data_IF_489033849058
#
_entry.id   IF_489033849058
#
_cell.length_a   1.000
_cell.length_b   1.000
_cell.length_c   1.000
_cell.angle_alpha   90.00
_cell.angle_beta   90.00
_cell.angle_gamma   90.00
#
_symmetry.space_group_name_H-M   'P 1'
#
loop_
_entity.id
_entity.type
_entity.pdbx_description
1 polymer ?
#
# COMPACT_ATOMS: atom_id res chain seq x y z
N UNK A 1 9.92 14.38 -27.72
CA UNK A 1 8.89 13.54 -27.44
C UNK A 1 9.07 12.88 -26.34
N UNK A 2 9.39 12.73 -24.86
CA UNK A 2 10.14 11.48 -24.36
C UNK A 2 9.08 12.01 -22.90
N UNK A 3 7.87 12.62 -22.89
CA UNK A 3 7.45 12.98 -21.73
C UNK A 3 5.79 11.71 -22.14
N UNK A 4 5.55 11.65 -22.61
CA UNK A 4 3.59 10.99 -23.19
C UNK A 4 4.00 9.30 -22.66
N UNK A 5 5.22 8.56 -22.31
CA UNK A 5 5.17 7.32 -22.16
C UNK A 5 5.71 6.66 -21.11
N UNK A 6 6.35 7.84 -19.86
CA UNK A 6 6.19 7.18 -18.30
C UNK A 6 5.00 7.85 -17.67
N UNK A 7 4.22 8.23 -17.93
CA UNK A 7 2.94 8.46 -17.36
C UNK A 7 2.10 7.57 -17.57
N UNK A 8 2.07 6.81 -18.33
CA UNK A 8 1.19 5.57 -19.76
C UNK A 8 1.69 4.27 -19.09
N UNK A 9 2.92 4.05 -18.28
CA UNK A 9 3.20 3.47 -17.82
C UNK A 9 3.10 3.21 -16.68
N UNK A 10 3.17 4.20 -15.66
CA UNK A 10 3.23 4.63 -14.58
C UNK A 10 1.79 4.17 -13.78
N UNK A 11 0.43 4.83 -14.52
CA UNK A 11 -0.97 4.30 -14.89
C UNK A 11 -1.09 2.72 -14.83
N UNK A 12 -0.35 2.18 -15.99
CA UNK A 12 -0.25 0.88 -16.01
C UNK A 12 0.05 -0.04 -14.77
N UNK A 13 1.12 0.29 -14.47
CA UNK A 13 1.71 -0.14 -12.61
C UNK A 13 1.17 -0.12 -12.00
N UNK A 14 0.08 1.34 -11.33
CA UNK A 14 -0.66 1.46 -10.18
C UNK A 14 -1.92 0.74 -10.89
N UNK A 15 -2.49 0.28 -11.88
CA UNK A 15 -3.55 -0.81 -12.32
C UNK A 15 -3.16 -2.02 -11.91
N UNK A 16 -1.81 -2.37 -11.60
CA UNK A 16 -0.95 -3.42 -11.59
C UNK A 16 -1.32 -3.47 -9.85
N UNK A 17 -0.64 -2.55 -9.41
CA UNK A 17 -0.34 -2.51 -7.56
C UNK A 17 -2.28 -2.74 -6.97
N UNK A 18 -2.98 -2.34 -7.65
CA UNK A 18 -4.03 -2.07 -7.34
C UNK A 18 -5.33 -3.49 -7.01
N UNK A 19 -4.92 -4.12 -8.16
CA UNK A 19 -5.12 -5.67 -8.47
C UNK A 19 -4.81 -6.31 -7.55
N UNK A 20 -3.01 -6.36 -7.20
CA UNK A 20 -2.51 -7.17 -6.18
C UNK A 20 -3.25 -6.47 -4.64
N UNK A 21 -3.56 -5.91 -4.53
CA UNK A 21 -4.19 -5.25 -3.32
C UNK A 21 -5.37 -5.88 -3.02
N UNK A 22 -6.33 -6.01 -4.13
CA UNK A 22 -7.76 -6.74 -4.05
C UNK A 22 -7.37 -7.95 -4.02
N UNK A 23 -6.58 -8.64 -4.50
CA UNK A 23 -6.33 -10.00 -4.46
C UNK A 23 -5.88 -10.42 -3.12
N UNK A 24 -4.85 -9.62 -2.58
CA UNK A 24 -4.27 -9.76 -1.10
C UNK A 24 -5.41 -9.17 -0.04
N UNK A 25 -6.62 -8.56 -0.22
CA UNK A 25 -7.72 -8.34 0.40
C UNK A 25 -8.73 -9.78 0.52
N UNK A 26 -8.71 -10.41 -0.69
CA UNK A 26 -9.13 -11.77 -0.80
C UNK A 26 -9.08 -12.69 -0.24
N UNK A 27 -7.38 -12.84 -0.10
CA UNK A 27 -6.53 -14.01 0.69
C UNK A 27 -7.15 -13.53 2.42
N UNK A 28 -6.88 -12.44 2.64
CA UNK A 28 -7.11 -12.37 3.71
C UNK A 28 -8.23 -12.50 4.60
N UNK A 29 -9.33 -11.81 3.53
CA UNK A 29 -11.07 -12.86 3.78
C UNK A 29 -11.08 -14.37 4.12
N UNK A 30 -10.25 -14.77 2.83
CA UNK A 30 -9.94 -16.70 3.02
C UNK A 30 -9.15 -17.08 4.23
N UNK A 31 -8.29 -16.34 5.19
CA UNK A 31 -7.58 -16.57 6.09
C UNK A 31 -6.28 -17.02 5.78
N UNK A 32 -6.23 -17.26 4.09
CA UNK A 32 -4.99 -17.54 3.76
C UNK A 32 -3.37 -16.77 4.08
N UNK A 33 -2.98 -16.63 5.81
CA UNK A 33 -1.95 -15.99 6.26
C UNK A 33 -0.66 -16.15 5.71
N UNK A 34 -0.34 -17.10 5.08
CA UNK A 34 0.70 -17.22 4.37
C UNK A 34 1.39 -16.72 2.85
N UNK A 35 -0.08 -16.86 2.20
CA UNK A 35 0.14 -15.97 1.09
C UNK A 35 -0.37 -14.65 1.10
N UNK A 36 -1.05 -14.10 1.98
CA UNK A 36 -1.25 -12.61 2.07
C UNK A 36 0.10 -12.18 2.53
N UNK A 37 0.88 -12.94 3.58
CA UNK A 37 2.04 -11.66 3.75
C UNK A 37 3.04 -12.23 2.64
N UNK A 38 3.15 -12.68 2.33
CA UNK A 38 3.70 -12.68 0.94
C UNK A 38 3.72 -11.52 -0.35
N UNK A 39 2.38 -11.67 -0.29
CA UNK A 39 1.44 -10.80 -1.07
C UNK A 39 1.52 -9.87 -0.59
N UNK A 40 1.42 -9.53 0.72
CA UNK A 40 2.01 -7.59 1.45
C UNK A 40 3.55 -7.03 1.02
N UNK A 41 4.31 -7.78 1.64
CA UNK A 41 5.92 -7.83 1.21
C UNK A 41 5.77 -7.30 -0.21
N UNK A 42 5.11 -8.01 -1.41
CA UNK A 42 5.33 -8.17 -2.42
C UNK A 42 4.52 -6.25 -2.75
N UNK A 43 3.62 -5.95 -2.37
CA UNK A 43 2.69 -4.65 -2.62
C UNK A 43 3.41 -4.01 -2.05
N UNK A 44 4.15 -3.93 -0.45
CA UNK A 44 5.13 -3.13 -0.11
C UNK A 44 6.45 -2.22 -1.37
N UNK A 45 6.98 -3.47 -1.65
CA UNK A 45 8.14 -3.39 -2.86
C UNK A 45 7.66 -2.40 -3.64
N UNK A 46 6.51 -3.01 -4.32
CA UNK A 46 5.98 -2.11 -5.89
C UNK A 46 5.27 -0.47 -5.28
N UNK A 47 5.21 -0.68 -4.25
CA UNK A 47 4.33 0.35 -3.78
C UNK A 47 5.22 1.93 -3.31
N UNK A 48 6.32 1.04 -2.88
CA UNK A 48 7.98 2.08 -2.76
C UNK A 48 8.82 2.80 -4.58
N UNK A 49 8.25 1.44 -5.23
CA UNK A 49 9.36 1.72 -6.38
C UNK A 49 8.26 2.61 -7.43
N UNK A 50 6.95 2.38 -7.43
CA UNK A 50 6.21 3.48 -7.46
C UNK A 50 6.35 4.73 -7.50
N UNK A 51 6.07 4.45 -5.70
CA UNK A 51 6.25 6.30 -5.61
C UNK A 51 7.47 7.53 -5.22
N UNK A 52 8.73 6.55 -5.97
CA UNK A 52 9.67 6.94 -6.21
C UNK A 52 9.93 6.92 -7.65
N UNK A 53 9.14 7.00 -8.41
CA UNK A 53 9.12 6.54 -10.20
C UNK A 53 8.09 7.92 -10.29
N UNK A 54 6.95 7.95 -9.39
CA UNK A 54 5.94 9.42 -9.57
C UNK A 54 6.11 10.47 -9.17
N UNK A 55 7.03 10.27 -8.01
CA UNK A 55 7.83 11.28 -7.60
C UNK A 55 8.97 11.87 -8.38
N UNK A 56 9.86 11.08 -9.50
CA UNK A 56 10.96 11.94 -10.58
C UNK A 56 10.17 12.39 -11.74
N UNK A 57 9.03 11.83 -12.09
CA UNK A 57 8.75 12.02 -13.14
C UNK A 57 6.74 12.46 -13.38
N UNK A 58 6.08 12.65 -12.03
CA UNK A 58 4.78 12.72 -12.59
C UNK A 58 4.11 13.94 -11.72
N UNK A 59 5.34 13.49 -10.22
CA UNK A 59 4.45 14.75 -9.75
C UNK A 59 4.30 15.95 -9.66
N UNK A 60 5.24 16.62 -11.07
CA UNK A 60 5.37 17.89 -11.24
C UNK A 60 4.66 17.84 -12.27
N UNK A 61 3.62 16.71 -13.36
CA UNK A 61 2.98 17.38 -14.14
C UNK A 61 1.30 17.70 -13.74
N UNK A 62 1.19 17.59 -14.91
CA UNK A 62 -1.04 17.57 -14.50
C UNK A 62 -1.45 16.62 -13.94
N UNK A 63 -1.47 15.35 -13.94
CA UNK A 63 -1.67 14.10 -13.17
C UNK A 63 -0.62 14.26 -11.68
N UNK A 64 0.36 14.54 -11.55
CA UNK A 64 0.66 14.56 -10.11
C UNK A 64 -0.36 14.59 -9.02
N UNK A 65 -1.41 15.45 -8.76
CA UNK A 65 -1.78 15.40 -7.78
C UNK A 65 -2.45 14.17 -7.51
N UNK A 66 -3.28 13.14 -8.98
CA UNK A 66 -4.39 12.47 -8.72
C UNK A 66 -3.04 11.16 -8.33
N UNK A 67 -2.16 10.82 -9.21
CA UNK A 67 -1.40 9.91 -9.09
C UNK A 67 -0.84 9.80 -7.47
N UNK A 68 -0.51 10.84 -6.84
CA UNK A 68 -0.06 10.91 -5.29
C UNK A 68 -1.78 10.18 -4.32
N UNK A 69 -2.71 10.96 -4.87
CA UNK A 69 -4.02 10.32 -4.34
C UNK A 69 -3.91 8.72 -4.32
N UNK A 70 -4.00 8.51 -5.56
CA UNK A 70 -3.86 6.74 -5.80
C UNK A 70 -3.24 6.03 -5.32
N UNK A 71 -1.98 6.55 -5.16
CA UNK A 71 -0.67 6.01 -4.44
C UNK A 71 -0.94 6.16 -2.34
N UNK A 72 -1.68 7.53 -2.15
CA UNK A 72 -2.20 6.86 -1.14
C UNK A 72 -3.29 6.09 -0.41
N UNK A 73 -3.80 6.20 -1.73
CA UNK A 73 -5.06 5.35 -1.30
C UNK A 73 -4.70 3.43 -1.09
N UNK A 74 -3.88 3.65 -2.33
CA UNK A 74 -3.30 1.89 -2.24
C UNK A 74 -2.60 1.82 -0.54
N UNK A 75 -1.14 2.88 -0.04
CA UNK A 75 -0.77 2.56 0.80
C UNK A 75 -1.75 2.64 1.92
N UNK A 76 -2.98 3.49 2.33
CA UNK A 76 -4.02 3.07 3.15
C UNK A 76 -4.93 1.71 3.42
N UNK A 77 -5.06 0.69 2.43
CA UNK A 77 -5.41 -0.34 1.99
C UNK A 77 -4.28 -1.35 2.33
N UNK A 78 -3.18 -1.28 2.53
CA UNK A 78 -2.27 -2.14 2.53
C UNK A 78 -2.09 -2.16 3.93
N UNK A 79 -1.70 -1.10 5.00
CA UNK A 79 -2.12 -0.75 5.90
C UNK A 79 -2.94 -1.29 6.51
N UNK A 80 -4.66 -1.21 6.44
CA UNK A 80 -5.17 -2.04 6.97
C UNK A 80 -5.42 -3.40 6.60
N UNK A 81 -4.72 -4.03 5.82
CA UNK A 81 -4.41 -5.04 5.47
C UNK A 81 -3.46 -5.74 6.78
N UNK A 82 -2.67 -5.18 6.82
CA UNK A 82 -1.10 -5.45 8.01
C UNK A 82 -1.81 -5.33 9.10
N UNK A 83 -2.63 -4.15 9.49
CA UNK A 83 -3.21 -4.32 10.90
C UNK A 83 -3.85 -5.89 10.54
N UNK A 84 -4.32 -5.70 9.76
CA UNK A 84 -5.64 -6.91 10.18
C UNK A 84 -5.02 -8.11 10.71
N UNK A 85 -3.94 -8.96 9.74
CA UNK A 85 -2.70 -9.84 9.82
C UNK A 85 -2.24 -9.75 11.11
N UNK A 86 -2.19 -8.10 11.87
CA UNK A 86 -1.66 -8.04 13.24
C UNK A 86 -2.36 -8.34 14.51
N UNK A 87 -3.72 -8.30 14.25
CA UNK A 87 -4.37 -8.78 15.01
C UNK A 87 -4.66 -10.36 14.88
N UNK A 88 -5.43 -10.98 13.56
CA UNK A 88 -4.90 -12.40 14.06
C UNK A 88 -3.44 -13.17 13.82
N UNK A 89 -2.64 -12.94 14.08
CA UNK A 89 -1.55 -13.36 14.41
C UNK A 89 -0.49 -12.20 14.95
N UNK A 90 -0.64 -12.25 16.78
CA UNK A 90 0.38 -11.12 17.41
C UNK A 90 1.17 -11.91 17.71
N UNK A 91 2.00 -13.38 17.54
CA UNK A 91 3.45 -13.62 17.36
C UNK A 91 4.09 -13.88 16.40
N UNK A 92 3.93 -13.06 14.94
CA UNK A 92 4.54 -13.13 14.15
C UNK A 92 5.85 -11.90 14.13
N UNK A 93 7.23 -12.27 14.24
CA UNK A 93 8.14 -11.02 14.68
C UNK A 93 8.12 -10.07 13.56
N UNK A 94 7.62 -10.27 12.04
CA UNK A 94 7.24 -8.54 11.32
C UNK A 94 5.92 -7.68 12.15
N UNK A 95 5.63 -8.05 12.80
CA UNK A 95 4.47 -7.28 13.66
C UNK A 95 4.70 -6.38 14.77
N UNK A 96 5.42 -7.17 15.52
CA UNK A 96 5.97 -6.06 16.86
C UNK A 96 7.20 -5.04 16.87
N UNK A 97 7.19 -4.49 15.31
CA UNK A 97 8.24 -3.27 14.82
C UNK A 97 8.01 -1.77 15.00
N UNK A 98 6.46 -1.81 14.97
CA UNK A 98 6.02 -0.74 15.18
C UNK A 98 4.39 -0.30 15.54
N UNK A 99 4.01 -1.22 16.81
CA UNK A 99 2.48 -1.08 17.35
C UNK A 99 3.07 -0.04 18.58
N UNK A 100 3.58 1.29 18.43
CA UNK A 100 3.34 2.85 19.27
C UNK A 100 2.01 2.76 18.97
N UNK A 101 1.06 2.34 19.87
CA UNK A 101 -0.35 2.87 20.24
C UNK A 101 -0.38 4.00 20.30
N UNK A 102 -1.23 4.57 19.32
CA UNK A 102 -1.53 5.63 19.36
C UNK A 102 -2.85 6.08 20.05
N UNK A 103 -2.49 5.80 21.73
CA UNK A 103 -3.46 5.88 22.79
C UNK A 103 -3.75 7.40 21.95
N UNK A 104 -5.34 7.81 21.43
CA UNK A 104 -5.90 8.55 21.71
C UNK A 104 -6.39 9.10 22.92
N UNK A 105 -6.45 9.38 23.79
CA UNK A 105 -6.54 9.77 25.06
C UNK A 105 -7.91 10.61 25.31
N UNK A 106 -8.91 9.50 25.56
CA UNK A 106 -10.08 9.96 26.08
C UNK A 106 -9.67 11.02 27.25
N UNK A 107 -9.33 11.75 27.05
CA UNK A 107 -9.60 13.06 28.06
C UNK A 107 -10.49 14.38 27.43
N UNK A 108 -11.39 14.01 28.07
CA UNK A 108 -12.32 15.75 28.39
C UNK A 108 -13.38 14.60 28.70
N UNK A 109 -13.42 14.13 30.07
CA UNK A 109 -14.91 14.77 31.25
C UNK A 109 -14.63 15.85 31.67
#
# INVERSE_FOLDING_TARGET
MQGENTAGALISWLSRLERKVEDLEKHVAEGNSEQTTKSLATCDTYLKKLYARAKEHVFHTADGPQVVQDLAKLKVRIERVRKSIARSHPVSPWLSGNLQEVSIQEQLA
#
